data_IF_505644510898
#
_entry.id   IF_505644510898
#
_cell.length_a   1.000
_cell.length_b   1.000
_cell.length_c   1.000
_cell.angle_alpha   90.00
_cell.angle_beta   90.00
_cell.angle_gamma   90.00
#
_symmetry.space_group_name_H-M   'P 1'
#
loop_
_entity.id
_entity.type
_entity.pdbx_description
1 polymer ?
#
# COMPACT_ATOMS: atom_id res chain seq x y z
N UNK A 1 -16.29 13.12 2.72
CA UNK A 1 -16.99 11.74 2.38
C UNK A 1 -15.44 10.85 2.33
N UNK A 2 -15.74 10.07 3.09
CA UNK A 2 -14.22 8.97 2.44
C UNK A 2 -13.67 8.89 0.89
N UNK A 3 -15.11 8.70 0.18
CA UNK A 3 -15.05 8.65 -1.43
C UNK A 3 -14.15 9.88 -1.93
N UNK A 4 -14.20 11.15 -1.21
CA UNK A 4 -13.29 12.16 -1.81
C UNK A 4 -12.03 12.18 -1.42
N UNK A 5 -11.46 11.41 -0.36
CA UNK A 5 -9.98 11.25 0.18
C UNK A 5 -9.70 10.12 -0.98
N UNK A 6 -10.63 8.86 -1.17
CA UNK A 6 -9.71 7.91 -1.77
C UNK A 6 -9.30 8.32 -3.43
N UNK A 7 -10.22 9.03 -4.16
CA UNK A 7 -10.00 9.67 -5.60
C UNK A 7 -8.92 10.93 -5.64
N UNK A 8 -8.58 11.12 -4.68
CA UNK A 8 -7.07 12.40 -4.44
C UNK A 8 -5.96 11.27 -3.90
N UNK A 9 -6.12 10.21 -2.99
CA UNK A 9 -5.15 9.28 -2.37
C UNK A 9 -4.70 8.46 -3.25
N UNK A 10 -5.75 7.97 -4.16
CA UNK A 10 -5.22 6.68 -4.86
C UNK A 10 -4.32 6.93 -5.75
N UNK A 11 -4.32 7.87 -7.00
CA UNK A 11 -2.86 8.15 -7.37
C UNK A 11 -1.61 8.45 -7.18
N UNK A 12 -1.85 8.53 -5.78
CA UNK A 12 -0.23 9.04 -5.37
C UNK A 12 0.48 7.29 -4.75
N UNK A 13 2.03 7.69 -5.29
CA UNK A 13 2.67 6.46 -5.45
C UNK A 13 2.23 5.81 -4.17
N UNK A 14 2.80 4.55 -3.45
CA UNK A 14 2.66 3.71 -2.34
C UNK A 14 3.65 4.05 -0.64
N UNK A 15 4.86 5.00 -1.74
CA UNK A 15 5.94 5.32 -0.60
C UNK A 15 5.32 6.98 0.01
N UNK A 16 4.39 7.13 -0.60
CA UNK A 16 3.70 8.58 0.40
C UNK A 16 2.73 8.17 1.45
N UNK A 17 2.70 6.85 1.76
CA UNK A 17 2.21 6.28 2.81
C UNK A 17 2.67 6.68 4.12
N UNK A 18 2.45 7.14 5.17
CA UNK A 18 2.98 7.10 6.35
C UNK A 18 3.10 4.95 6.85
N UNK A 19 4.45 4.60 7.43
CA UNK A 19 4.05 3.33 7.70
C UNK A 19 5.39 2.84 6.26
N UNK A 20 5.09 2.92 5.50
CA UNK A 20 5.96 2.24 4.12
C UNK A 20 6.81 3.20 3.98
N UNK A 21 8.05 2.25 4.18
CA UNK A 21 9.53 2.74 4.24
C UNK A 21 10.01 2.53 2.88
N UNK A 22 10.96 2.72 2.57
CA UNK A 22 11.75 2.86 0.96
C UNK A 22 11.73 1.33 0.39
N UNK A 23 12.71 0.47 1.54
CA UNK A 23 12.25 -0.73 1.44
C UNK A 23 10.97 -1.81 1.06
N UNK A 24 9.53 -1.41 1.66
CA UNK A 24 8.47 -1.51 1.95
C UNK A 24 8.28 -1.36 0.24
N UNK A 25 8.45 0.10 -0.21
CA UNK A 25 8.01 0.28 -1.42
C UNK A 25 8.92 0.35 -2.49
N UNK A 26 9.53 -0.18 -2.46
CA UNK A 26 10.33 -0.86 -3.69
C UNK A 26 9.96 -2.49 -3.60
N UNK A 27 10.02 -3.41 -2.47
CA UNK A 27 9.24 -4.48 -2.56
C UNK A 27 8.01 -4.56 -3.22
N UNK A 28 6.56 -3.81 -3.19
CA UNK A 28 5.37 -3.61 -3.41
C UNK A 28 5.39 -2.77 -4.66
N UNK A 29 6.69 -2.10 -5.19
CA UNK A 29 7.26 -1.68 -7.00
C UNK A 29 7.31 -2.87 -7.67
N UNK A 30 8.36 -3.61 -7.20
CA UNK A 30 8.70 -5.10 -7.96
C UNK A 30 7.37 -5.85 -7.39
N UNK A 31 6.59 -6.48 -6.96
CA UNK A 31 5.04 -6.66 -7.19
C UNK A 31 4.03 -6.17 -8.36
N UNK A 32 4.69 -5.13 -8.42
CA UNK A 32 3.68 -4.57 -10.17
C UNK A 32 2.58 -3.62 -8.73
N UNK A 33 2.70 -3.35 -7.50
CA UNK A 33 2.10 -2.43 -6.88
C UNK A 33 3.03 -0.53 -7.15
N UNK A 34 2.52 0.12 -7.27
CA UNK A 34 3.16 1.14 -7.78
C UNK A 34 1.95 2.58 -6.83
N UNK A 35 1.04 2.29 -6.55
CA UNK A 35 0.11 3.53 -5.75
C UNK A 35 -0.69 2.54 -4.97
N UNK A 36 -1.21 4.05 -4.42
CA UNK A 36 -2.18 3.54 -3.29
C UNK A 36 -3.35 3.00 -3.80
N UNK A 37 -3.66 2.92 -4.46
CA UNK A 37 -4.77 2.71 -5.20
C UNK A 37 -4.87 1.36 -5.69
N UNK A 38 -3.68 0.96 -6.08
CA UNK A 38 -3.09 -0.77 -6.19
C UNK A 38 -3.28 -1.23 -4.80
N UNK A 39 -2.52 -0.99 -3.68
CA UNK A 39 -2.41 -0.80 -2.38
C UNK A 39 -3.66 -1.43 -2.10
N UNK A 40 -4.59 -0.48 -2.10
CA UNK A 40 -6.02 -0.48 -1.45
C UNK A 40 -7.23 -1.58 -2.10
N UNK A 41 -6.85 -2.33 -3.92
CA UNK A 41 -7.21 -3.37 -4.33
C UNK A 41 -6.52 -4.71 -3.99
N UNK A 42 -5.50 -4.56 -3.17
CA UNK A 42 -4.81 -6.13 -2.74
C UNK A 42 -5.27 -6.43 -1.73
N UNK A 43 -6.00 -7.37 -1.70
CA UNK A 43 -6.34 -8.68 -0.65
C UNK A 43 -5.42 -8.56 0.63
N UNK A 44 -5.59 -7.76 2.17
CA UNK A 44 -4.94 -7.97 3.29
C UNK A 44 -4.12 -8.86 3.63
N UNK A 45 -4.62 -9.96 2.96
CA UNK A 45 -4.04 -11.76 3.35
C UNK A 45 -2.61 -11.64 2.25
N UNK A 46 -2.64 -10.91 1.12
CA UNK A 46 -1.23 -10.67 0.21
C UNK A 46 -0.57 -10.28 0.93
N UNK A 47 -0.54 -9.34 1.61
CA UNK A 47 0.03 -8.07 2.15
C UNK A 47 0.87 -9.05 3.31
N UNK A 48 -0.06 -9.47 4.19
CA UNK A 48 0.93 -10.22 5.09
C UNK A 48 1.42 -11.68 4.49
N UNK A 49 0.98 -12.34 3.76
CA UNK A 49 1.99 -13.13 2.73
C UNK A 49 3.39 -12.71 2.62
N UNK A 50 3.60 -11.37 1.49
CA UNK A 50 4.48 -10.40 1.17
C UNK A 50 5.80 -10.22 2.20
N UNK A 51 4.56 -9.53 3.31
CA UNK A 51 5.90 -8.42 4.34
C UNK A 51 5.63 -9.07 5.98
N UNK A 52 4.73 -9.97 6.28
CA UNK A 52 5.00 -10.95 7.32
C UNK A 52 4.41 -9.94 8.57
N UNK A 53 4.48 -9.94 9.69
CA UNK A 53 4.16 -9.18 10.99
C UNK A 53 4.31 -7.80 10.76
N UNK A 54 4.87 -7.46 9.25
CA UNK A 54 5.29 -5.90 8.83
C UNK A 54 3.97 -5.50 8.39
N UNK A 55 3.13 -6.99 7.28
CA UNK A 55 1.82 -6.62 6.60
C UNK A 55 1.02 -6.08 7.14
N UNK A 56 0.79 -5.98 8.83
CA UNK A 56 -0.34 -5.28 9.61
C UNK A 56 0.41 -3.99 9.58
N UNK A 57 1.46 -2.92 9.43
CA UNK A 57 1.74 -2.14 9.78
C UNK A 57 1.39 -0.91 8.56
N UNK A 58 1.22 -1.52 7.28
CA UNK A 58 0.63 -1.32 5.94
C UNK A 58 -0.72 -0.96 6.28
N UNK A 59 -1.34 -1.50 6.56
CA UNK A 59 -3.36 -2.01 6.77
C UNK A 59 -3.67 -0.49 7.66
N UNK A 60 -3.10 -0.21 8.58
CA UNK A 60 -4.03 0.73 9.08
C UNK A 60 -3.61 1.63 9.02
#
# INVERSE_FOLDING_TARGET
RPEEVASKVWPLAVEKLHGIGEKTAARLKQGGIRTIGDLAHIPPDVLKRMFGANGYLIWQ
#
